data_IF_711860965357
#
_entry.id   IF_711860965357
#
_cell.length_a   1.000
_cell.length_b   1.000
_cell.length_c   1.000
_cell.angle_alpha   90.00
_cell.angle_beta   90.00
_cell.angle_gamma   90.00
#
_symmetry.space_group_name_H-M   'P 1'
#
loop_
_entity.id
_entity.type
_entity.pdbx_description
1 polymer ?
#
# COMPACT_ATOMS: atom_id res chain seq x y z
N UNK A 1 20.38 8.03 -10.09
CA UNK A 1 19.94 7.81 -11.24
C UNK A 1 18.39 8.80 -10.89
N UNK A 2 17.60 8.72 -12.01
CA UNK A 2 16.69 10.18 -11.90
C UNK A 2 15.33 9.43 -10.89
N UNK A 3 14.68 10.84 -10.51
CA UNK A 3 13.59 10.81 -9.18
C UNK A 3 12.47 9.73 -10.05
N UNK A 4 11.96 8.55 -9.86
CA UNK A 4 10.65 7.67 -10.46
C UNK A 4 9.46 8.13 -9.96
N UNK A 5 8.12 7.97 -10.29
CA UNK A 5 6.97 8.02 -10.26
C UNK A 5 6.56 7.12 -9.63
N UNK A 6 6.32 6.42 -8.44
CA UNK A 6 5.52 4.59 -8.56
C UNK A 6 4.38 5.06 -7.66
N UNK A 7 3.19 4.07 -8.37
CA UNK A 7 2.08 4.15 -7.86
C UNK A 7 2.05 2.93 -6.85
N UNK A 8 1.39 3.12 -5.59
CA UNK A 8 1.38 2.03 -4.92
C UNK A 8 -0.76 1.96 -4.30
N UNK A 9 -0.55 0.94 -4.64
CA UNK A 9 -2.19 0.89 -4.77
C UNK A 9 -2.27 -0.29 -3.15
N UNK A 10 -3.35 0.35 -2.21
CA UNK A 10 -3.42 -0.17 -0.99
C UNK A 10 -4.91 0.05 -0.75
N UNK A 11 -4.97 -0.72 0.45
CA UNK A 11 -6.52 -1.05 0.46
C UNK A 11 -6.77 -1.27 2.17
N UNK A 12 -7.64 -1.68 2.53
CA UNK A 12 -8.32 -2.20 4.09
C UNK A 12 -7.83 -3.38 4.23
N UNK A 13 -7.01 -3.65 5.61
CA UNK A 13 -6.23 -4.67 5.77
C UNK A 13 -5.16 -5.43 4.77
N UNK A 14 -4.61 -4.20 4.07
CA UNK A 14 -3.28 -4.40 3.38
C UNK A 14 -2.28 -4.61 4.04
N UNK A 15 -1.16 -5.82 4.20
CA UNK A 15 -0.05 -5.56 5.25
C UNK A 15 0.90 -4.67 5.30
N UNK A 16 1.09 -4.54 7.15
CA UNK A 16 1.78 -3.75 7.45
C UNK A 16 2.61 -3.28 7.16
N UNK A 17 3.91 -4.34 7.15
CA UNK A 17 5.23 -4.29 6.75
C UNK A 17 4.94 -3.99 4.98
N UNK A 18 4.37 -4.64 4.39
CA UNK A 18 4.43 -4.88 2.93
C UNK A 18 4.00 -3.15 2.46
N UNK A 19 2.80 -2.63 2.56
CA UNK A 19 2.59 -1.27 2.57
C UNK A 19 3.67 -0.36 3.28
N UNK A 20 4.21 -0.40 4.46
CA UNK A 20 4.95 0.79 5.16
C UNK A 20 6.57 0.99 4.61
N UNK A 21 7.45 -0.54 4.82
CA UNK A 21 8.32 -1.07 4.22
C UNK A 21 8.67 -1.00 2.65
N UNK A 22 8.16 -0.98 1.68
CA UNK A 22 8.21 -0.54 0.54
C UNK A 22 8.49 1.49 0.12
N UNK A 23 6.93 1.32 0.95
CA UNK A 23 6.49 3.01 0.74
C UNK A 23 7.82 3.91 1.23
N UNK A 24 8.32 4.00 2.55
CA UNK A 24 9.24 4.62 2.86
C UNK A 24 10.64 4.38 2.30
N UNK A 25 11.17 2.87 2.25
CA UNK A 25 12.22 2.45 1.03
C UNK A 25 12.21 2.95 -0.27
N UNK A 26 11.35 3.22 -0.87
CA UNK A 26 11.51 3.85 -2.02
C UNK A 26 11.41 5.74 -2.30
N UNK A 27 10.74 6.49 -1.03
CA UNK A 27 10.66 7.69 -0.55
C UNK A 27 12.47 7.54 -0.36
N UNK A 28 13.07 6.95 0.81
CA UNK A 28 14.19 7.40 1.29
C UNK A 28 15.66 6.74 0.11
N UNK A 29 15.37 6.27 -1.53
CA UNK A 29 16.05 6.30 -2.08
C UNK A 29 15.58 7.48 -3.41
N UNK A 30 14.71 8.42 -3.30
CA UNK A 30 14.22 9.32 -3.87
C UNK A 30 13.44 9.31 -5.03
N UNK A 31 12.55 8.52 -4.87
CA UNK A 31 11.64 8.14 -6.03
C UNK A 31 10.14 9.20 -4.87
N UNK A 32 9.49 9.49 -6.07
CA UNK A 32 7.93 9.79 -5.45
C UNK A 32 7.18 8.79 -5.40
N UNK A 33 6.15 8.22 -4.36
CA UNK A 33 5.25 7.36 -4.33
C UNK A 33 4.09 7.79 -3.75
N UNK A 34 2.92 7.91 -4.85
CA UNK A 34 1.39 7.86 -4.69
C UNK A 34 0.76 6.86 -4.18
N UNK A 35 0.39 6.86 -2.81
CA UNK A 35 -0.83 6.15 -2.36
C UNK A 35 -1.66 6.00 -2.24
N UNK A 36 -3.05 5.02 -3.42
CA UNK A 36 -4.20 5.55 -3.59
C UNK A 36 -4.44 4.19 -2.97
N UNK A 37 -6.03 4.31 -2.82
CA UNK A 37 -6.93 3.48 -2.59
C UNK A 37 -8.42 3.52 -3.01
N UNK A 38 -9.03 2.97 -3.74
CA UNK A 38 -10.44 3.01 -4.14
C UNK A 38 -11.95 3.50 -2.99
N UNK A 39 -12.36 4.30 -3.35
CA UNK A 39 -13.24 4.84 -2.52
C UNK A 39 -12.69 5.85 -0.97
N UNK A 40 -11.25 6.14 -0.96
CA UNK A 40 -10.98 6.75 -0.24
C UNK A 40 -10.25 7.73 -0.79
N UNK A 41 -9.75 8.99 -0.46
CA UNK A 41 -9.54 10.63 -0.57
C UNK A 41 -7.93 10.89 -0.14
N UNK A 42 -7.35 11.63 -0.35
CA UNK A 42 -5.97 11.83 0.83
C UNK A 42 -6.05 12.52 1.43
N UNK A 43 -5.29 11.89 2.80
CA UNK A 43 -5.53 12.37 4.29
C UNK A 43 -6.25 11.56 5.17
N UNK A 44 -7.35 10.60 4.41
CA UNK A 44 -7.81 9.59 4.68
C UNK A 44 -6.89 8.36 5.42
N UNK A 45 -7.13 7.15 5.73
CA UNK A 45 -6.62 6.06 6.07
C UNK A 45 -6.88 4.95 5.79
N UNK A 46 -6.11 3.16 5.67
CA UNK A 46 -6.22 1.99 5.29
C UNK A 46 -6.00 2.07 6.84
N UNK A 47 -6.60 0.78 7.39
CA UNK A 47 -6.60 -0.29 8.46
C UNK A 47 -5.18 -1.04 7.77
N UNK A 48 -4.12 -1.93 8.62
CA UNK A 48 -3.53 -2.39 8.23
C UNK A 48 -3.66 -4.10 9.00
N UNK A 49 -2.87 -5.19 8.18
CA UNK A 49 -3.21 -6.13 9.14
C UNK A 49 -1.49 -6.63 9.30
N UNK A 50 -1.33 -7.40 10.22
CA UNK A 50 -0.03 -7.83 10.40
C UNK A 50 -0.12 -9.27 10.49
N UNK A 51 0.54 -9.96 9.48
CA UNK A 51 0.26 -11.46 9.59
C UNK A 51 1.63 -12.06 9.92
N UNK A 52 1.72 -12.86 11.01
CA UNK A 52 2.96 -13.97 11.60
C UNK A 52 2.75 -14.96 11.69
N UNK A 53 3.56 -15.75 11.22
CA UNK A 53 3.57 -17.47 12.26
C UNK A 53 3.67 -17.67 13.76
N UNK A 54 3.15 -17.93 14.21
CA UNK A 54 3.65 -17.89 15.97
C UNK A 54 3.13 -19.34 16.30
N UNK A 55 3.18 -20.35 15.41
CA UNK A 55 3.37 -21.91 15.27
C UNK A 55 1.98 -22.93 14.71
N UNK A 56 1.35 -21.91 14.57
CA UNK A 56 -0.08 -22.60 14.07
C UNK A 56 0.28 -23.10 12.35
N UNK A 57 -0.50 -24.27 11.51
CA UNK A 57 -0.86 -24.27 10.34
C UNK A 57 -0.83 -22.96 9.11
N UNK A 58 -0.52 -21.72 9.57
CA UNK A 58 -1.25 -20.31 8.66
C UNK A 58 -0.61 -19.48 9.83
N UNK A 59 -1.10 -18.29 8.95
CA UNK A 59 -0.56 -16.96 10.03
C UNK A 59 -1.44 -16.81 11.15
N UNK A 60 -1.46 -15.92 11.98
CA UNK A 60 -2.37 -14.93 12.83
C UNK A 60 -2.37 -13.73 12.73
N UNK A 61 -3.63 -13.17 12.48
CA UNK A 61 -3.71 -11.52 11.96
C UNK A 61 -4.34 -10.67 13.18
N UNK A 62 -2.75 -9.87 13.44
CA UNK A 62 -3.66 -8.64 14.27
C UNK A 62 -3.60 -7.71 13.63
N UNK A 63 -4.49 -6.87 13.89
CA UNK A 63 -4.16 -5.04 13.74
C UNK A 63 -3.12 -4.37 13.90
N UNK A 64 -2.71 -3.85 12.68
CA UNK A 64 -1.07 -3.18 12.98
C UNK A 64 -1.74 -1.55 12.19
N UNK A 65 -0.55 -0.67 12.27
CA UNK A 65 -0.79 0.63 11.89
C UNK A 65 -2.11 1.02 10.87
N UNK A 66 -2.60 2.59 11.03
CA UNK A 66 -2.83 3.40 10.36
C UNK A 66 -2.00 3.65 9.34
N UNK A 67 -2.28 3.38 8.01
CA UNK A 67 -1.54 3.85 6.34
C UNK A 67 -2.15 5.03 5.84
N UNK A 68 -1.35 5.99 5.92
CA UNK A 68 -2.04 7.18 4.41
C UNK A 68 -2.49 6.92 3.60
N UNK A 69 -3.12 7.53 3.04
CA UNK A 69 -3.49 7.94 1.44
C UNK A 69 -3.26 8.63 0.96
N UNK A 70 -2.49 9.20 0.07
CA UNK A 70 -1.37 10.75 -0.34
C UNK A 70 -1.86 10.70 -1.52
N UNK A 71 -2.50 9.84 -2.29
CA UNK A 71 -3.20 10.54 -3.95
C UNK A 71 -4.43 9.94 -3.75
N UNK A 72 -5.44 10.67 -4.38
CA UNK A 72 -6.72 10.58 -4.99
C UNK A 72 -6.92 9.05 -6.23
N UNK A 73 -7.17 8.16 -5.84
CA UNK A 73 -7.55 7.13 -7.07
C UNK A 73 -8.13 7.62 -8.21
N UNK A 74 -9.02 8.62 -8.29
CA UNK A 74 -10.16 8.75 -9.14
C UNK A 74 -9.40 9.75 -10.20
N UNK A 75 -8.29 10.20 -9.70
CA UNK A 75 -7.35 11.47 -10.43
C UNK A 75 -6.41 10.86 -10.85
N UNK A 76 -5.78 9.25 -10.58
CA UNK A 76 -4.37 9.03 -11.04
C UNK A 76 -4.76 8.45 -12.76
N UNK A 77 -3.66 8.96 -13.46
CA UNK A 77 -3.43 8.20 -14.61
C UNK A 77 -2.18 7.42 -15.08
N UNK A 78 -2.00 5.97 -14.94
CA UNK A 78 -1.26 5.23 -15.24
C UNK A 78 -0.06 5.43 -16.14
N UNK A 79 -0.30 6.18 -17.27
CA UNK A 79 0.87 6.49 -18.01
C UNK A 79 1.80 7.62 -17.37
N UNK A 80 1.23 8.19 -15.88
CA UNK A 80 2.32 8.96 -15.68
C UNK A 80 2.88 8.53 -14.81
N UNK A 81 3.10 7.15 -14.15
CA UNK A 81 4.20 6.39 -13.36
C UNK A 81 5.02 5.47 -14.34
N UNK A 82 6.22 5.60 -13.27
CA UNK A 82 7.30 4.42 -14.01
C UNK A 82 7.08 3.01 -13.76
N UNK A 83 6.61 3.14 -12.73
CA UNK A 83 6.05 1.01 -11.79
C UNK A 83 4.71 1.57 -10.72
N UNK A 84 4.33 0.04 -10.61
CA UNK A 84 3.29 0.01 -10.08
C UNK A 84 3.94 -1.00 -8.50
N UNK A 85 3.50 -0.72 -7.33
CA UNK A 85 3.93 -1.49 -6.15
C UNK A 85 2.59 -2.08 -5.80
N UNK A 86 2.00 -3.45 -5.68
CA UNK A 86 0.76 -4.16 -5.19
C UNK A 86 1.09 -4.58 -4.02
N UNK A 87 1.24 -4.38 -2.54
CA UNK A 87 1.25 -5.24 -0.93
C UNK A 87 0.16 -5.61 -0.88
N UNK A 88 0.45 -7.04 -0.16
CA UNK A 88 0.31 -7.91 0.19
C UNK A 88 -1.18 -7.97 1.00
N UNK A 89 -1.19 -8.99 1.85
CA UNK A 89 -2.01 -9.16 3.18
C UNK A 89 -3.26 -9.10 2.34
N UNK A 90 -4.55 -8.76 3.03
CA UNK A 90 -6.30 -9.24 2.95
C UNK A 90 -6.75 -8.14 1.52
N UNK A 91 -6.32 -6.66 1.24
CA UNK A 91 -6.22 -5.84 0.47
C UNK A 91 -6.55 -6.42 -1.11
N UNK A 92 -5.74 -7.19 -1.31
CA UNK A 92 -5.83 -7.81 -3.03
C UNK A 92 -7.11 -8.65 -3.64
N UNK A 93 -7.68 -9.73 -2.45
CA UNK A 93 -8.61 -10.19 -2.58
C UNK A 93 -9.53 -9.33 -2.84
N UNK A 94 -10.17 -8.21 -2.62
CA UNK A 94 -11.05 -7.59 -2.70
C UNK A 94 -10.87 -6.41 -4.07
N UNK A 95 -9.60 -6.10 -3.86
CA UNK A 95 -9.07 -4.43 -5.04
C UNK A 95 -9.15 -5.29 -6.35
N UNK A 96 -9.10 -6.70 -6.57
CA UNK A 96 -9.62 -7.22 -8.08
C UNK A 96 -10.80 -7.65 -8.33
N UNK A 97 -11.97 -7.10 -7.53
CA UNK A 97 -13.55 -7.42 -7.76
C UNK A 97 -14.02 -5.92 -8.56
#
# INVERSE_FOLDING_TARGET
MPAKRILMLVGDYVEDYEAMVPYQMLLMVGHQVDAVCPGKKPGEVVRTAIHDFEGDQTYSEKRGHNFAVTADFDTIEPRNYDALVIPGGRSPEYLRL
#
